data_IF_774991909625
#
_entry.id   IF_774991909625
#
_cell.length_a   1.000
_cell.length_b   1.000
_cell.length_c   1.000
_cell.angle_alpha   90.00
_cell.angle_beta   90.00
_cell.angle_gamma   90.00
#
_symmetry.space_group_name_H-M   'P 1'
#
loop_
_entity.id
_entity.type
_entity.pdbx_description
1 polymer ?
#
# COMPACT_ATOMS: atom_id res chain seq x y z
N UNK A 1 4.00 19.44 6.90
CA UNK A 1 2.89 19.82 5.70
C UNK A 1 1.50 20.64 6.01
N UNK A 2 0.93 21.38 5.75
CA UNK A 2 0.00 22.75 6.12
C UNK A 2 -1.01 22.69 5.13
N UNK A 3 -1.73 21.89 5.56
CA UNK A 3 -2.51 21.62 6.14
C UNK A 3 -2.86 20.07 6.53
N UNK A 4 -2.59 19.37 7.57
CA UNK A 4 -2.42 17.69 7.85
C UNK A 4 -3.17 17.19 6.40
N UNK A 5 -2.53 15.42 5.99
CA UNK A 5 -2.90 14.65 4.91
C UNK A 5 -4.49 14.52 5.29
N UNK A 6 -4.74 14.31 7.01
CA UNK A 6 -6.15 14.10 7.11
C UNK A 6 -7.21 15.57 6.93
N UNK A 7 -7.00 16.82 6.11
CA UNK A 7 -7.57 17.77 5.63
C UNK A 7 -7.40 17.99 4.91
N UNK A 8 -7.25 17.00 3.59
CA UNK A 8 -6.61 17.15 2.57
C UNK A 8 -8.31 16.97 1.55
N UNK A 9 -9.27 16.67 2.24
CA UNK A 9 -10.77 16.60 1.73
C UNK A 9 -11.77 17.48 2.55
N UNK A 10 -12.44 18.57 1.51
CA UNK A 10 -13.40 18.99 2.32
C UNK A 10 -14.82 19.41 1.21
N UNK A 11 -15.28 19.68 2.02
CA UNK A 11 -16.67 19.96 1.59
C UNK A 11 -17.48 20.96 1.13
N UNK A 12 -17.55 21.88 0.14
CA UNK A 12 -17.76 22.94 -0.41
C UNK A 12 -19.83 22.90 -0.47
N UNK A 13 -19.86 21.64 -0.57
CA UNK A 13 -21.26 21.86 -0.54
C UNK A 13 -21.86 20.49 -0.40
N UNK A 14 -23.34 19.92 -0.55
CA UNK A 14 -23.56 18.96 0.07
C UNK A 14 -23.46 17.55 -1.03
N UNK A 15 -23.30 17.48 -2.41
CA UNK A 15 -23.00 17.04 -3.01
C UNK A 15 -21.59 17.31 -4.10
N UNK A 16 -20.60 18.12 -3.07
CA UNK A 16 -19.47 18.48 -3.98
C UNK A 16 -18.31 18.21 -2.49
N UNK A 17 -17.42 17.32 -3.09
CA UNK A 17 -16.02 17.84 -2.52
C UNK A 17 -14.76 18.06 -3.02
N UNK A 18 -14.05 18.69 -2.11
CA UNK A 18 -12.52 19.02 -3.13
C UNK A 18 -11.94 18.02 -2.45
N UNK A 19 -10.70 17.67 -3.35
CA UNK A 19 -9.54 16.35 -3.11
C UNK A 19 -8.12 16.93 -3.58
N UNK A 20 -8.08 17.71 -2.07
CA UNK A 20 -6.35 18.40 -2.42
C UNK A 20 -6.89 20.53 -3.18
N UNK A 21 -6.16 20.84 -3.87
CA UNK A 21 -6.23 21.79 -4.42
C UNK A 21 -6.73 22.00 -6.22
N UNK A 22 -6.57 21.10 -6.35
CA UNK A 22 -6.92 20.77 -8.08
C UNK A 22 -8.13 20.01 -8.06
N UNK A 23 -8.49 19.03 -7.92
CA UNK A 23 -9.35 18.24 -7.92
C UNK A 23 -11.31 18.57 -7.44
N UNK A 24 -12.04 18.73 -7.91
CA UNK A 24 -13.44 18.40 -7.14
C UNK A 24 -14.21 17.21 -8.15
N UNK A 25 -14.59 16.47 -6.68
CA UNK A 25 -15.75 15.08 -7.03
C UNK A 25 -16.91 15.54 -6.55
N UNK A 26 -17.83 15.08 -7.41
CA UNK A 26 -19.11 15.46 -7.45
C UNK A 26 -19.79 14.30 -7.07
N UNK A 27 -21.05 13.93 -6.31
CA UNK A 27 -21.89 13.21 -6.71
C UNK A 27 -23.51 13.29 -7.47
N UNK A 28 -23.63 12.52 -8.19
CA UNK A 28 -24.56 12.52 -8.95
C UNK A 28 -26.47 11.62 -9.14
N UNK A 29 -26.94 11.81 -8.56
CA UNK A 29 -28.01 10.96 -8.23
C UNK A 29 -28.51 10.59 -9.32
N UNK A 30 -28.72 10.16 -10.75
CA UNK A 30 -28.82 8.99 -11.86
C UNK A 30 -27.66 8.20 -11.81
N UNK A 31 -27.81 7.05 -11.93
CA UNK A 31 -26.89 6.06 -12.79
C UNK A 31 -26.64 6.98 -14.00
N UNK A 32 -25.61 7.44 -14.41
CA UNK A 32 -25.54 7.66 -15.20
C UNK A 32 -24.92 6.53 -16.35
N UNK A 33 -26.22 6.03 -16.78
CA UNK A 33 -25.86 4.55 -18.20
C UNK A 33 -24.77 4.91 -18.86
N UNK A 34 -23.62 5.77 -19.03
CA UNK A 34 -22.97 5.94 -19.98
C UNK A 34 -21.07 5.87 -19.88
N UNK A 35 -21.26 6.09 -18.08
CA UNK A 35 -20.14 5.55 -17.73
C UNK A 35 -18.93 4.10 -17.49
N UNK A 36 -19.61 3.31 -18.00
CA UNK A 36 -19.07 2.09 -18.40
C UNK A 36 -18.53 1.91 -19.92
N UNK A 37 -18.48 2.89 -20.63
CA UNK A 37 -17.60 3.19 -22.10
C UNK A 37 -16.37 4.18 -21.58
N UNK A 38 -15.01 3.58 -22.43
CA UNK A 38 -14.24 3.83 -21.94
C UNK A 38 -12.88 5.03 -22.15
N UNK A 39 -14.14 6.34 -22.21
CA UNK A 39 -13.56 7.84 -22.03
C UNK A 39 -15.09 8.70 -21.71
N UNK A 40 -14.56 9.23 -20.48
CA UNK A 40 -15.28 9.76 -19.52
C UNK A 40 -15.90 11.45 -20.47
N UNK A 41 -17.15 11.75 -20.51
CA UNK A 41 -17.47 12.93 -20.80
C UNK A 41 -16.27 14.27 -21.04
N UNK A 42 -15.99 14.78 -21.90
CA UNK A 42 -15.31 16.45 -22.21
C UNK A 42 -15.51 16.82 -20.70
N UNK A 43 -14.04 16.81 -20.43
CA UNK A 43 -13.89 17.43 -19.01
C UNK A 43 -14.25 16.58 -17.80
N UNK A 44 -14.45 15.16 -17.97
CA UNK A 44 -14.54 14.28 -16.24
C UNK A 44 -13.29 13.49 -16.69
N UNK A 45 -12.62 13.47 -15.54
CA UNK A 45 -11.13 12.94 -15.90
C UNK A 45 -11.20 11.55 -15.28
N UNK A 46 -12.23 10.89 -13.90
CA UNK A 46 -12.29 9.90 -13.72
C UNK A 46 -14.35 9.46 -13.59
N UNK A 47 -14.88 8.94 -13.60
CA UNK A 47 -15.60 8.41 -12.97
C UNK A 47 -16.54 6.61 -12.77
N UNK A 48 -17.29 6.58 -11.19
CA UNK A 48 -17.74 5.41 -10.94
C UNK A 48 -19.27 5.56 -10.45
N UNK A 49 -19.86 3.97 -10.52
CA UNK A 49 -20.86 4.55 -9.75
C UNK A 49 -21.31 3.77 -8.82
N UNK A 50 -21.71 3.66 -8.11
CA UNK A 50 -21.72 3.36 -6.10
C UNK A 50 -23.31 2.44 -6.17
N UNK A 51 -23.85 2.31 -7.07
CA UNK A 51 -25.19 1.74 -7.50
C UNK A 51 -26.47 2.49 -7.56
N UNK A 52 -26.36 3.38 -6.36
CA UNK A 52 -27.96 4.39 -6.62
C UNK A 52 -27.34 6.05 -7.53
N UNK A 53 -25.64 6.16 -7.19
CA UNK A 53 -25.67 7.29 -7.31
C UNK A 53 -24.21 7.16 -8.17
N UNK A 54 -23.52 8.15 -8.93
CA UNK A 54 -22.07 8.21 -9.80
C UNK A 54 -21.34 9.32 -8.80
N UNK A 55 -20.32 8.61 -8.99
CA UNK A 55 -19.60 10.14 -8.82
C UNK A 55 -18.42 10.47 -9.84
N UNK A 56 -18.08 11.64 -10.17
CA UNK A 56 -17.36 12.29 -11.12
C UNK A 56 -16.20 13.15 -10.88
N UNK A 57 -15.11 12.88 -11.35
CA UNK A 57 -14.04 13.76 -10.59
C UNK A 57 -13.86 15.05 -12.04
N UNK A 58 -13.44 16.39 -11.64
CA UNK A 58 -13.49 17.44 -12.22
C UNK A 58 -11.86 17.99 -12.21
N UNK A 59 -11.48 18.70 -12.70
CA UNK A 59 -10.30 19.33 -12.43
C UNK A 59 -10.83 20.78 -11.96
N UNK A 60 -10.54 21.50 -11.04
CA UNK A 60 -11.40 22.44 -10.63
C UNK A 60 -10.76 24.32 -11.29
N UNK A 61 -11.72 24.32 -11.60
CA UNK A 61 -11.26 26.08 -12.15
C UNK A 61 -10.44 26.83 -11.07
N UNK A 62 -9.64 27.85 -11.28
CA UNK A 62 -8.48 28.72 -11.09
C UNK A 62 -9.76 29.78 -9.78
N UNK A 63 -10.83 30.36 -10.36
CA UNK A 63 -11.47 31.07 -9.82
C UNK A 63 -12.01 30.55 -8.47
N UNK A 64 -12.11 29.24 -8.52
CA UNK A 64 -13.11 28.78 -7.06
C UNK A 64 -12.57 29.01 -5.81
N UNK A 65 -13.26 30.09 -5.34
CA UNK A 65 -13.21 30.76 -4.12
C UNK A 65 -12.97 29.21 -2.56
N UNK A 66 -12.06 29.95 -2.29
CA UNK A 66 -11.81 28.68 -1.34
C UNK A 66 -12.49 28.46 -0.07
N UNK A 67 -13.44 27.38 0.20
CA UNK A 67 -14.40 27.02 1.11
C UNK A 67 -14.08 27.53 2.32
N UNK A 68 -15.28 28.01 3.19
CA UNK A 68 -15.01 28.23 4.41
C UNK A 68 -15.10 26.60 5.33
N UNK A 69 -13.94 26.63 5.75
CA UNK A 69 -13.53 25.53 7.04
C UNK A 69 -14.84 25.00 7.26
N UNK A 70 -15.62 24.10 6.50
CA UNK A 70 -16.40 23.33 7.64
C UNK A 70 -15.89 22.15 7.77
N UNK A 71 -15.79 21.85 8.69
CA UNK A 71 -15.66 20.04 9.56
C UNK A 71 -16.97 19.67 9.68
N UNK A 72 -17.41 18.92 8.22
CA UNK A 72 -18.84 18.66 8.04
C UNK A 72 -18.31 16.89 7.58
N UNK A 73 -18.49 16.22 8.23
CA UNK A 73 -18.25 14.89 8.30
C UNK A 73 -19.34 14.15 7.61
N UNK A 74 -19.61 14.62 6.23
CA UNK A 74 -20.70 13.81 5.59
C UNK A 74 -20.44 12.39 5.89
N UNK A 75 -21.72 11.65 5.36
CA UNK A 75 -22.24 10.39 5.67
C UNK A 75 -21.43 9.65 3.96
N UNK A 76 -21.44 10.30 3.28
CA UNK A 76 -21.20 9.88 1.36
C UNK A 76 -19.83 10.29 1.53
N UNK A 77 -18.92 11.13 2.09
CA UNK A 77 -17.51 11.01 1.74
C UNK A 77 -16.78 11.26 3.55
N UNK A 78 -16.15 10.40 4.49
CA UNK A 78 -15.94 10.48 5.57
C UNK A 78 -13.80 9.28 5.40
N UNK A 79 -13.19 9.57 6.57
CA UNK A 79 -12.57 9.87 6.86
C UNK A 79 -12.35 8.09 7.49
N UNK A 80 -11.44 7.36 7.11
CA UNK A 80 -11.91 5.79 7.38
C UNK A 80 -10.33 5.36 8.32
N UNK A 81 -9.60 6.21 7.99
CA UNK A 81 -8.41 5.68 8.28
C UNK A 81 -7.14 6.88 8.32
N UNK A 82 -6.69 7.04 9.40
CA UNK A 82 -5.14 8.15 9.66
C UNK A 82 -4.24 7.79 10.34
N UNK A 83 -2.88 7.71 9.31
CA UNK A 83 -1.48 6.87 9.72
C UNK A 83 -0.44 8.24 10.39
N UNK A 84 -0.99 8.81 11.43
CA UNK A 84 -0.86 10.00 11.96
C UNK A 84 -0.73 11.31 10.99
N UNK A 85 0.14 12.40 10.92
CA UNK A 85 0.64 13.26 9.58
C UNK A 85 0.69 12.99 8.02
N UNK A 86 1.32 11.91 8.16
CA UNK A 86 1.34 11.21 6.81
C UNK A 86 0.44 10.71 5.71
N UNK A 87 -0.58 10.38 6.22
CA UNK A 87 -1.51 9.08 5.25
C UNK A 87 -2.85 9.28 5.99
N UNK A 88 -3.88 9.61 4.79
CA UNK A 88 -5.23 9.31 5.01
C UNK A 88 -5.77 8.67 3.94
N UNK A 89 -6.91 8.25 4.72
CA UNK A 89 -8.21 7.04 3.96
C UNK A 89 -9.02 7.61 3.90
N UNK A 90 -10.01 8.37 2.90
CA UNK A 90 -11.32 8.69 3.21
C UNK A 90 -12.08 7.09 2.15
N UNK A 91 -13.40 7.07 3.00
CA UNK A 91 -14.49 6.05 1.76
C UNK A 91 -14.97 7.82 0.74
N UNK A 92 -15.56 7.12 -0.50
CA UNK A 92 -16.06 8.22 -1.42
C UNK A 92 -17.38 6.62 -1.93
N UNK A 93 -18.55 6.85 -1.20
CA UNK A 93 -19.96 5.97 -1.20
C UNK A 93 -18.82 4.73 -0.42
N UNK A 94 -20.08 4.14 -1.53
CA UNK A 94 -20.20 2.24 -0.91
C UNK A 94 -18.99 1.57 -2.18
N UNK A 95 -18.45 2.25 -2.92
CA UNK A 95 -17.42 1.64 -3.81
C UNK A 95 -16.05 1.94 -4.10
N UNK A 96 -15.85 3.14 -3.48
CA UNK A 96 -14.05 3.90 -3.74
C UNK A 96 -13.84 4.09 -2.44
N UNK A 97 -12.62 4.49 -2.29
CA UNK A 97 -11.65 4.80 -1.05
C UNK A 97 -10.66 6.01 -1.92
N UNK A 98 -10.66 7.18 -1.66
CA UNK A 98 -9.35 8.14 -1.76
C UNK A 98 -8.22 8.22 -0.66
N UNK A 99 -7.15 7.48 -1.08
CA UNK A 99 -5.69 7.63 -0.69
C UNK A 99 -5.17 8.83 -0.04
N UNK A 100 -4.68 9.14 0.49
CA UNK A 100 -4.14 10.64 1.06
C UNK A 100 -2.98 10.73 1.63
N UNK A 101 -1.50 11.04 0.49
CA UNK A 101 -0.50 10.23 1.34
C UNK A 101 0.78 11.57 1.34
N UNK A 102 1.39 12.08 2.11
CA UNK A 102 2.74 12.89 2.13
C UNK A 102 3.70 12.42 0.79
N UNK A 103 3.90 13.27 -0.12
CA UNK A 103 5.19 13.07 -1.20
C UNK A 103 6.37 13.88 -1.34
N UNK A 104 7.43 13.23 -1.92
CA UNK A 104 8.54 13.91 -2.09
C UNK A 104 8.98 13.54 -3.52
N UNK A 105 9.41 14.09 -4.31
CA UNK A 105 10.13 13.97 -6.06
C UNK A 105 10.72 12.75 -6.15
N UNK A 106 11.37 11.96 -5.00
CA UNK A 106 11.98 10.89 -4.89
C UNK A 106 11.18 9.62 -4.54
N UNK A 107 10.11 9.74 -4.54
CA UNK A 107 9.18 8.86 -4.07
C UNK A 107 8.49 8.11 -5.20
N UNK A 108 8.39 6.78 -5.42
CA UNK A 108 7.42 6.53 -6.45
C UNK A 108 5.91 6.63 -6.20
N UNK A 109 5.59 6.10 -7.30
CA UNK A 109 3.59 6.64 -6.98
C UNK A 109 3.11 5.41 -6.76
N UNK A 110 2.20 4.91 -5.40
CA UNK A 110 1.59 3.11 -5.31
C UNK A 110 0.52 3.05 -6.70
N UNK A 111 -0.13 4.09 -7.72
CA UNK A 111 -0.59 4.19 -9.02
C UNK A 111 0.34 2.80 -9.85
N UNK A 112 1.79 3.49 -10.17
CA UNK A 112 2.73 2.82 -11.17
C UNK A 112 3.16 1.66 -10.44
N UNK A 113 3.26 1.25 -8.99
CA UNK A 113 3.55 0.15 -8.42
C UNK A 113 2.22 -1.19 -9.21
N UNK A 114 0.71 -0.61 -8.41
CA UNK A 114 -0.02 -1.58 -9.27
C UNK A 114 0.05 -1.71 -10.29
N UNK A 115 0.08 -0.85 -11.70
CA UNK A 115 0.43 -0.89 -12.79
C UNK A 115 1.32 -2.34 -13.41
N UNK A 116 2.65 -1.74 -12.70
CA UNK A 116 3.61 -2.68 -12.73
C UNK A 116 3.31 -3.72 -12.35
N UNK A 117 2.84 -4.37 -11.79
CA UNK A 117 2.45 -5.29 -11.29
C UNK A 117 1.05 -6.14 -11.77
N UNK A 118 0.07 -5.45 -12.49
CA UNK A 118 -1.32 -5.85 -12.89
C UNK A 118 -0.40 -6.52 -14.44
N UNK A 119 0.51 -5.71 -14.89
CA UNK A 119 0.93 -5.83 -16.53
C UNK A 119 1.95 -7.21 -16.00
N UNK A 120 2.59 -7.32 -15.30
CA UNK A 120 4.04 -8.23 -14.81
C UNK A 120 3.86 -9.62 -14.37
N UNK A 121 2.56 -9.35 -13.48
CA UNK A 121 2.17 -10.66 -12.38
C UNK A 121 0.64 -10.41 -12.66
N UNK A 122 -0.07 -10.53 -13.19
CA UNK A 122 -1.29 -10.47 -13.51
C UNK A 122 -2.72 -11.43 -12.36
N UNK A 123 -1.96 -12.49 -12.05
CA UNK A 123 -2.32 -13.32 -10.95
C UNK A 123 -2.39 -13.02 -9.48
N UNK A 124 -1.90 -11.63 -9.35
CA UNK A 124 -1.78 -11.22 -7.95
C UNK A 124 -3.23 -10.73 -7.71
N UNK A 125 -4.00 -10.69 -6.90
CA UNK A 125 -5.42 -10.21 -6.85
C UNK A 125 -5.05 -8.64 -6.52
N UNK A 126 -5.07 -7.49 -7.21
CA UNK A 126 -4.84 -6.17 -6.94
C UNK A 126 -6.44 -5.09 -6.78
N UNK A 127 -6.08 -4.07 -6.62
CA UNK A 127 -7.05 -3.38 -6.14
C UNK A 127 -7.26 -2.54 -7.77
N UNK A 128 -8.44 -1.84 -8.29
CA UNK A 128 -8.39 -1.59 -9.10
C UNK A 128 -8.28 0.22 -9.21
N UNK A 129 -7.57 0.56 -9.89
CA UNK A 129 -7.12 2.37 -9.40
C UNK A 129 -8.10 3.12 -10.37
N UNK A 130 -8.80 3.94 -9.69
CA UNK A 130 -10.07 5.13 -10.70
C UNK A 130 -9.06 5.91 -11.24
N UNK A 131 -7.96 6.44 -10.40
CA UNK A 131 -7.51 8.06 -10.69
C UNK A 131 -6.37 8.42 -9.68
N UNK A 132 -5.22 9.12 -10.00
CA UNK A 132 -4.39 9.21 -9.04
C UNK A 132 -4.15 10.26 -9.81
N UNK A 133 -3.16 11.08 -8.94
CA UNK A 133 -2.33 12.34 -9.48
C UNK A 133 -1.71 12.59 -8.16
N UNK A 134 -0.51 14.05 -8.61
CA UNK A 134 0.30 14.30 -7.97
C UNK A 134 -0.51 15.92 -7.65
N UNK A 135 -0.85 16.31 -6.14
CA UNK A 135 -1.37 17.69 -5.69
C UNK A 135 -0.05 18.17 -4.54
N UNK A 136 0.74 19.41 -5.13
CA UNK A 136 1.90 19.89 -4.74
C UNK A 136 2.95 18.32 -3.79
N UNK A 137 2.43 18.33 -2.75
CA UNK A 137 3.36 17.65 -1.59
C UNK A 137 3.11 16.87 -1.01
N UNK A 138 1.63 16.21 -2.07
CA UNK A 138 0.77 15.10 -1.37
C UNK A 138 0.48 14.19 -2.81
N UNK A 139 0.32 12.72 -2.80
CA UNK A 139 -0.36 12.13 -3.74
C UNK A 139 -1.64 11.70 -3.21
N UNK A 140 -2.46 11.59 -4.30
CA UNK A 140 -4.22 11.19 -3.82
C UNK A 140 -4.40 9.97 -5.12
N UNK A 141 -4.93 8.83 -4.44
CA UNK A 141 -4.89 7.69 -4.88
C UNK A 141 -6.62 7.23 -5.06
N UNK A 142 -7.18 7.21 -5.66
CA UNK A 142 -8.67 6.27 -5.84
C UNK A 142 -8.55 4.92 -6.30
N UNK A 143 -9.31 4.52 -5.18
CA UNK A 143 -8.84 2.84 -5.77
C UNK A 143 -10.77 2.66 -5.30
N UNK A 144 -11.08 1.77 -6.42
CA UNK A 144 -12.60 0.83 -6.07
C UNK A 144 -12.22 -0.07 -5.13
N UNK A 145 -13.10 0.04 -4.22
CA UNK A 145 -13.30 -0.88 -3.32
C UNK A 145 -13.13 -2.21 -3.27
N UNK A 146 -12.65 -3.01 -2.83
CA UNK A 146 -11.89 -4.41 -2.62
C UNK A 146 -13.08 -4.92 -2.02
N UNK A 147 -13.29 -5.86 -2.26
CA UNK A 147 -15.13 -6.92 -1.30
C UNK A 147 -14.08 -7.45 -0.72
N UNK A 148 -14.87 -7.90 0.44
CA UNK A 148 -14.60 -8.69 1.53
C UNK A 148 -14.14 -8.23 2.85
N UNK A 149 -13.42 -8.88 3.78
CA UNK A 149 -12.65 -8.26 5.15
C UNK A 149 -11.59 -8.63 4.79
N UNK A 150 -10.71 -7.38 5.56
CA UNK A 150 -9.68 -8.45 5.66
C UNK A 150 -9.29 -9.08 6.44
N UNK A 151 -7.92 -10.23 6.13
CA UNK A 151 -7.68 -10.81 6.95
C UNK A 151 -7.43 -11.24 8.41
N UNK A 152 -7.31 -9.83 9.23
CA UNK A 152 -7.53 -10.12 10.59
C UNK A 152 -8.80 -9.69 10.52
N UNK A 153 -9.85 -9.02 10.24
CA UNK A 153 -11.07 -9.42 10.48
C UNK A 153 -11.42 -10.51 10.41
N UNK A 154 -11.64 -11.46 9.50
CA UNK A 154 -11.97 -12.72 9.24
C UNK A 154 -10.99 -13.55 10.12
N UNK A 155 -10.43 -13.81 10.35
CA UNK A 155 -9.26 -14.59 11.05
C UNK A 155 -9.64 -15.54 12.22
N UNK A 156 -11.13 -14.83 13.21
CA UNK A 156 -11.86 -15.60 13.96
C UNK A 156 -12.94 -16.38 13.47
N UNK A 157 -13.33 -15.96 12.22
CA UNK A 157 -14.71 -16.72 11.74
C UNK A 157 -14.26 -18.20 10.89
N UNK A 158 -12.80 -18.07 10.51
CA UNK A 158 -12.04 -18.99 9.69
C UNK A 158 -11.45 -20.68 10.22
N UNK A 159 -12.05 -21.46 9.96
CA UNK A 159 -11.71 -22.83 10.27
C UNK A 159 -10.02 -22.12 10.21
N UNK A 160 -9.49 -24.25 10.75
CA UNK A 160 -7.62 -24.12 10.62
C UNK A 160 -7.35 -24.26 9.36
N UNK A 161 -8.47 -24.72 8.00
CA UNK A 161 -7.73 -25.22 7.03
C UNK A 161 -8.07 -23.93 5.95
N UNK A 162 -8.85 -23.13 6.42
CA UNK A 162 -9.21 -21.70 6.02
C UNK A 162 -7.91 -21.07 5.92
N UNK A 163 -7.53 -20.86 7.44
CA UNK A 163 -6.41 -19.96 7.84
C UNK A 163 -5.06 -20.53 6.81
N UNK A 164 -5.00 -21.98 6.75
CA UNK A 164 -3.65 -22.38 6.41
C UNK A 164 -3.81 -22.31 4.91
N UNK A 165 -4.70 -22.58 3.96
CA UNK A 165 -5.24 -22.36 2.68
C UNK A 165 -4.69 -21.13 2.38
N UNK A 166 -5.32 -19.71 3.53
CA UNK A 166 -4.83 -18.52 3.00
C UNK A 166 -3.37 -17.89 3.13
N UNK A 167 -2.98 -18.60 4.15
CA UNK A 167 -1.54 -18.62 4.33
C UNK A 167 -0.70 -19.31 3.34
N UNK A 168 -0.82 -20.43 2.99
CA UNK A 168 -0.33 -21.01 1.43
C UNK A 168 -0.06 -20.04 0.68
N UNK A 169 -1.66 -19.37 -0.01
CA UNK A 169 -1.93 -18.56 -1.14
C UNK A 169 -1.00 -17.29 -1.08
N UNK A 170 -0.87 -16.65 -0.01
CA UNK A 170 -0.22 -15.63 0.15
C UNK A 170 1.53 -15.69 -0.13
N UNK A 171 1.90 -17.17 0.32
CA UNK A 171 3.38 -17.32 0.11
C UNK A 171 3.48 -17.87 -1.61
N UNK A 172 2.50 -18.33 -1.83
CA UNK A 172 2.65 -18.45 -3.24
C UNK A 172 2.63 -17.08 -4.48
N UNK A 173 1.81 -15.83 -3.46
CA UNK A 173 2.01 -14.96 -4.00
C UNK A 173 3.22 -14.08 -4.13
N UNK A 174 3.91 -14.85 -2.85
CA UNK A 174 5.30 -13.82 -2.72
C UNK A 174 6.57 -14.89 -3.91
N UNK A 175 5.77 -15.75 -4.08
CA UNK A 175 6.80 -17.10 -5.27
C UNK A 175 6.44 -16.00 -6.65
N UNK A 176 5.34 -15.60 -6.78
CA UNK A 176 4.58 -15.06 -8.38
C UNK A 176 5.50 -14.11 -8.49
N UNK A 177 5.43 -12.89 -7.41
CA UNK A 177 6.07 -11.50 -7.21
C UNK A 177 7.82 -12.02 -7.65
N UNK A 178 8.77 -12.51 -7.04
CA UNK A 178 10.00 -13.14 -6.96
C UNK A 178 10.48 -13.44 -8.36
N UNK A 179 9.33 -13.63 -9.20
CA UNK A 179 9.25 -14.66 -10.28
C UNK A 179 10.10 -13.01 -11.53
N UNK A 180 9.83 -11.79 -10.98
CA UNK A 180 10.07 -10.36 -11.30
C UNK A 180 11.54 -9.86 -10.62
N UNK A 181 12.69 -9.59 -10.98
CA UNK A 181 13.93 -9.42 -10.99
C UNK A 181 14.24 -8.40 -11.50
N UNK A 182 14.86 -6.98 -10.86
CA UNK A 182 15.80 -6.14 -11.21
C UNK A 182 17.30 -6.32 -10.87
N UNK A 183 18.34 -5.50 -11.28
CA UNK A 183 19.85 -5.29 -10.71
C UNK A 183 19.97 -4.92 -9.91
N UNK A 184 19.21 -3.97 -9.74
CA UNK A 184 19.12 -2.92 -8.30
C UNK A 184 18.09 -3.39 -7.42
N UNK A 185 18.38 -2.98 -6.10
CA UNK A 185 17.58 -2.77 -4.96
C UNK A 185 16.59 -1.36 -5.38
N UNK A 186 15.48 -1.20 -5.92
CA UNK A 186 15.10 0.02 -5.77
C UNK A 186 13.46 -0.72 -6.29
N UNK A 187 12.71 0.60 -5.70
CA UNK A 187 11.14 0.82 -6.67
C UNK A 187 10.81 -0.07 -7.70
N UNK A 188 9.69 0.29 -8.22
CA UNK A 188 9.48 -0.71 -9.53
C UNK A 188 9.73 0.54 -10.52
N UNK A 189 9.83 1.85 -10.23
CA UNK A 189 10.24 2.99 -11.18
C UNK A 189 11.37 3.17 -11.18
N UNK A 190 11.87 2.89 -10.39
CA UNK A 190 13.34 2.79 -10.11
C UNK A 190 13.54 4.12 -9.04
N UNK A 191 12.60 4.43 -8.54
CA UNK A 191 12.77 5.25 -6.91
C UNK A 191 13.80 4.64 -6.24
N UNK A 192 13.90 5.43 -5.02
CA UNK A 192 14.52 4.52 -3.81
C UNK A 192 12.98 3.87 -2.74
N UNK A 193 13.03 2.97 -2.16
CA UNK A 193 12.04 2.67 -1.13
C UNK A 193 12.02 2.83 -0.28
N UNK A 194 10.78 3.41 0.20
CA UNK A 194 10.32 3.72 1.74
C UNK A 194 10.48 2.65 3.05
N UNK A 195 11.44 2.35 2.93
CA UNK A 195 11.18 0.13 3.68
C UNK A 195 11.58 1.28 4.52
N UNK A 196 11.42 1.49 6.06
CA UNK A 196 11.42 2.17 7.13
C UNK A 196 12.51 1.35 8.13
N UNK A 197 12.37 -0.22 7.75
CA UNK A 197 13.19 -1.08 8.47
C UNK A 197 14.27 -1.01 8.22
N UNK A 198 14.62 -1.37 6.49
CA UNK A 198 16.00 -0.94 6.33
C UNK A 198 16.37 0.35 5.98
N UNK A 199 15.58 1.34 5.49
CA UNK A 199 16.33 3.11 5.17
C UNK A 199 16.81 3.25 6.71
N UNK A 200 18.01 3.26 7.14
CA UNK A 200 18.54 3.87 7.76
C UNK A 200 19.22 5.75 7.80
N UNK A 201 19.06 5.67 6.65
CA UNK A 201 19.14 7.74 6.79
C UNK A 201 18.25 8.31 7.08
N UNK A 202 18.18 9.26 7.31
CA UNK A 202 17.32 10.29 7.75
C UNK A 202 16.00 10.72 6.92
N UNK A 203 16.48 10.39 5.78
CA UNK A 203 15.37 10.94 4.43
C UNK A 203 14.18 9.50 4.98
N UNK A 204 14.73 8.05 5.05
CA UNK A 204 13.46 6.88 5.22
C UNK A 204 13.93 6.23 3.84
N UNK A 205 14.74 6.65 3.41
CA UNK A 205 14.85 6.00 1.99
C UNK A 205 15.71 5.31 1.78
N UNK A 206 15.35 3.94 0.94
CA UNK A 206 16.48 3.00 0.50
C UNK A 206 16.96 3.01 -1.14
N UNK A 207 17.78 2.78 -1.19
CA UNK A 207 18.34 2.87 -2.64
C UNK A 207 17.78 4.25 -3.83
N UNK A 208 18.20 3.81 -4.94
CA UNK A 208 18.72 2.47 -5.59
C UNK A 208 20.05 1.92 -5.38
N UNK A 209 20.46 1.03 -5.20
CA UNK A 209 21.72 0.34 -4.89
C UNK A 209 21.93 -0.96 -5.54
N UNK A 210 23.01 -1.03 -6.68
CA UNK A 210 23.72 -2.00 -7.37
C UNK A 210 23.81 -3.31 -6.29
N UNK A 211 24.35 -5.00 -6.78
CA UNK A 211 24.57 -5.28 -5.92
C UNK A 211 25.74 -5.03 -4.96
N UNK A 212 27.04 -4.26 -5.25
CA UNK A 212 28.18 -4.21 -4.69
C UNK A 212 27.95 -3.13 -3.85
N UNK A 213 27.20 -2.06 -3.68
CA UNK A 213 26.85 -0.98 -3.05
C UNK A 213 25.53 -1.80 -2.02
N UNK A 214 24.90 -2.64 -2.17
CA UNK A 214 24.01 -3.18 -1.70
C UNK A 214 24.96 -3.90 -0.45
N UNK A 215 25.94 -4.76 -0.93
CA UNK A 215 27.35 -5.45 -0.31
C UNK A 215 27.35 -4.48 0.80
N UNK A 216 28.13 -3.64 0.52
CA UNK A 216 28.85 -1.97 1.08
C UNK A 216 27.64 -1.85 2.43
N UNK A 217 26.30 -1.61 2.20
CA UNK A 217 25.67 -1.13 2.59
C UNK A 217 24.89 -1.73 4.18
N UNK A 218 24.74 -3.47 4.02
CA UNK A 218 24.35 -4.59 4.31
C UNK A 218 25.51 -5.30 5.46
N UNK A 219 26.52 -4.70 5.32
CA UNK A 219 27.66 -4.92 6.27
C UNK A 219 27.75 -4.41 7.28
N UNK A 220 27.94 -5.07 8.08
CA UNK A 220 27.95 -4.63 10.32
C UNK A 220 29.54 -3.74 9.70
N UNK A 221 29.45 -2.64 10.45
CA UNK A 221 30.83 -2.06 10.61
C UNK A 221 31.66 -2.02 11.59
N UNK A 222 32.74 -2.71 11.18
CA UNK A 222 33.38 -3.61 11.53
C UNK A 222 33.35 -4.91 12.17
N UNK A 223 32.80 -5.44 11.13
CA UNK A 223 32.71 -6.92 10.69
C UNK A 223 32.40 -7.29 9.59
N UNK A 224 32.82 -8.44 9.19
CA UNK A 224 32.41 -9.13 8.23
C UNK A 224 30.86 -9.78 7.59
N UNK A 225 30.05 -9.78 9.16
CA UNK A 225 28.41 -9.88 8.61
C UNK A 225 27.68 -9.55 7.97
N UNK A 226 27.73 -10.21 6.66
CA UNK A 226 26.61 -9.51 5.87
C UNK A 226 25.22 -10.77 4.98
N UNK A 227 23.84 -10.78 4.77
CA UNK A 227 23.72 -11.87 4.36
C UNK A 227 23.46 -11.71 2.97
N UNK A 228 23.63 -12.54 2.48
CA UNK A 228 23.81 -13.12 0.92
C UNK A 228 23.22 -12.27 -0.14
N UNK A 229 24.12 -10.94 -0.51
CA UNK A 229 23.08 -9.90 -1.78
C UNK A 229 23.45 -10.78 -3.26
N UNK A 230 22.82 -11.70 -3.66
CA UNK A 230 22.90 -12.10 -4.73
C UNK A 230 22.74 -10.58 -6.19
N UNK A 231 23.07 -11.28 -7.28
CA UNK A 231 23.22 -10.50 -8.51
C UNK A 231 21.62 -10.14 -9.13
N UNK A 232 20.94 -10.58 -8.18
CA UNK A 232 19.55 -9.70 -8.53
C UNK A 232 18.87 -9.45 -7.53
N UNK A 233 17.36 -8.75 -7.14
CA UNK A 233 16.66 -8.44 -6.71
C UNK A 233 15.46 -8.66 -6.57
N UNK A 234 14.82 -9.35 -5.65
CA UNK A 234 13.24 -9.94 -6.39
C UNK A 234 11.86 -8.94 -5.63
N UNK A 235 11.32 -9.00 -7.09
CA UNK A 235 9.90 -7.72 -6.66
C UNK A 235 9.58 -8.75 -5.03
N UNK A 236 8.51 -7.91 -4.16
CA UNK A 236 8.00 -8.33 -2.87
C UNK A 236 7.45 -7.19 -2.75
N UNK A 237 6.25 -7.46 -2.01
CA UNK A 237 4.94 -6.02 -1.56
C UNK A 237 5.77 -5.75 0.15
N UNK A 238 6.91 -6.12 0.47
CA UNK A 238 7.18 -5.33 1.60
C UNK A 238 6.39 -4.92 3.14
N UNK A 239 5.03 -5.41 2.95
CA UNK A 239 3.74 -4.97 3.98
C UNK A 239 2.64 -5.77 3.62
N UNK A 240 2.76 -7.53 3.21
CA UNK A 240 1.64 -8.70 4.12
C UNK A 240 0.70 -8.30 5.38
N UNK A 241 0.58 -7.35 5.85
CA UNK A 241 -0.03 -7.80 7.14
C UNK A 241 -1.14 -8.20 6.77
N UNK A 242 -2.54 -8.49 7.99
CA UNK A 242 -3.24 -8.91 7.73
C UNK A 242 -4.37 -8.03 7.82
N UNK A 243 -4.36 -6.42 7.63
CA UNK A 243 -5.03 -5.63 7.57
C UNK A 243 -4.71 -5.28 6.03
N UNK A 244 -3.95 -5.52 5.12
CA UNK A 244 -3.84 -5.48 4.34
C UNK A 244 -4.12 -6.72 3.15
N UNK A 245 -4.56 -7.40 3.50
CA UNK A 245 -4.91 -8.73 2.83
C UNK A 245 -6.56 -9.15 2.77
N UNK A 246 -7.18 -8.79 1.92
CA UNK A 246 -8.90 -8.68 1.52
C UNK A 246 -9.25 -10.91 0.88
N UNK A 247 -10.31 -11.02 2.07
CA UNK A 247 -10.42 -12.35 1.92
C UNK A 247 -12.08 -11.87 1.67
N UNK A 248 -12.44 -13.31 1.20
CA UNK A 248 -14.08 -13.64 1.26
C UNK A 248 -14.67 -14.70 1.73
N UNK A 249 -15.49 -14.80 2.32
CA UNK A 249 -16.12 -15.96 3.04
C UNK A 249 -15.43 -17.20 3.48
N UNK A 250 -15.06 -17.71 2.25
CA UNK A 250 -14.67 -18.86 1.32
C UNK A 250 -12.94 -19.23 2.12
N UNK A 251 -12.68 -18.01 2.23
CA UNK A 251 -11.02 -18.15 2.28
C UNK A 251 -10.57 -17.48 1.10
N UNK A 252 -11.27 -17.05 0.00
CA UNK A 252 -10.78 -16.83 -0.97
C UNK A 252 -9.79 -14.99 -0.88
N UNK A 253 -8.79 -14.95 -1.40
CA UNK A 253 -7.95 -13.78 -1.15
C UNK A 253 -8.52 -12.90 -2.56
N UNK A 254 -9.29 -11.82 -2.04
CA UNK A 254 -10.07 -10.94 -3.09
C UNK A 254 -8.95 -9.76 -3.26
N UNK A 255 -8.44 -9.63 -2.81
CA UNK A 255 -7.34 -8.04 -3.34
C UNK A 255 -6.18 -8.20 -2.00
N UNK A 256 -5.23 -7.59 -2.71
CA UNK A 256 -3.70 -6.83 -1.86
C UNK A 256 -3.40 -5.86 -1.92
N UNK A 257 -3.15 -4.87 -0.92
CA UNK A 257 -3.42 -3.83 -0.48
C UNK A 257 -2.31 -2.93 -0.09
N UNK A 258 -2.18 -1.82 -0.27
CA UNK A 258 -1.02 -1.22 0.00
C UNK A 258 0.64 -1.18 -0.12
N UNK A 259 0.14 -0.97 -1.71
CA UNK A 259 2.11 -1.26 -2.54
C UNK A 259 2.62 -0.21 -2.49
N UNK A 260 3.20 0.70 -1.37
CA UNK A 260 3.45 1.74 -1.68
C UNK A 260 4.94 0.87 -1.21
N UNK A 261 5.28 0.33 -0.92
CA UNK A 261 6.99 -0.43 0.18
C UNK A 261 6.70 -1.70 -1.07
N UNK A 262 6.12 -1.31 -1.86
CA UNK A 262 7.03 -2.46 -2.74
C UNK A 262 7.91 -2.34 -4.02
N UNK A 263 8.68 -3.30 -4.08
CA UNK A 263 9.64 -3.18 -4.96
C UNK A 263 10.60 -4.37 -5.00
N UNK A 264 11.78 -4.20 -5.49
CA UNK A 264 12.84 -5.50 -6.01
C UNK A 264 13.74 -5.51 -4.19
N UNK A 265 13.72 -6.16 -3.82
CA UNK A 265 14.62 -6.78 -2.39
C UNK A 265 15.42 -7.87 -2.38
N UNK A 266 16.61 -7.55 -1.44
CA UNK A 266 17.21 -8.71 -1.65
C UNK A 266 16.75 -10.05 -1.03
N UNK A 267 17.19 -11.02 -1.48
CA UNK A 267 15.91 -12.53 -1.49
C UNK A 267 15.90 -12.69 0.25
N UNK A 268 17.04 -12.56 1.28
CA UNK A 268 17.12 -12.42 2.66
C UNK A 268 15.36 -11.86 2.61
N UNK A 269 15.35 -10.30 2.14
CA UNK A 269 14.11 -10.05 2.57
C UNK A 269 13.02 -10.38 2.79
N UNK A 270 12.56 -10.79 2.29
CA UNK A 270 11.27 -11.83 1.82
C UNK A 270 10.97 -12.55 3.22
N UNK A 271 11.20 -13.57 3.31
CA UNK A 271 11.35 -14.29 5.11
C UNK A 271 11.42 -12.95 6.08
N UNK A 272 12.39 -12.46 6.07
CA UNK A 272 13.53 -11.27 7.38
C UNK A 272 12.39 -10.18 7.46
N UNK A 273 11.61 -10.20 6.85
CA UNK A 273 10.03 -9.08 7.29
C UNK A 273 9.03 -9.31 8.20
N UNK A 274 8.73 -10.77 7.75
CA UNK A 274 7.79 -11.03 8.58
C UNK A 274 8.16 -11.41 9.91
N UNK A 275 9.33 -11.55 10.41
CA UNK A 275 10.11 -12.09 11.40
C UNK A 275 10.76 -10.98 12.83
N UNK A 276 10.26 -9.43 11.64
CA UNK A 276 10.82 -8.18 12.87
C UNK A 276 9.91 -7.86 12.64
N UNK A 277 8.61 -7.48 11.52
CA UNK A 277 8.00 -6.00 11.67
C UNK A 277 6.58 -6.34 12.41
N UNK A 278 6.52 -5.64 13.46
CA UNK A 278 5.27 -5.19 14.21
C UNK A 278 3.85 -5.40 13.21
N UNK A 279 4.46 -4.01 12.17
CA UNK A 279 3.54 -4.06 11.60
C UNK A 279 2.51 -5.48 10.58
N UNK A 280 3.38 -6.46 10.73
CA UNK A 280 2.50 -7.79 10.46
C UNK A 280 1.86 -8.26 11.77
N UNK A 281 1.83 -7.70 12.55
CA UNK A 281 1.06 -8.26 13.78
C UNK A 281 -0.53 -8.50 13.19
N UNK A 282 -1.50 -8.71 13.81
CA UNK A 282 -2.80 -8.61 14.02
C UNK A 282 -3.34 -7.57 14.95
N UNK A 283 -3.31 -6.44 14.25
CA UNK A 283 -3.82 -4.96 14.60
C UNK A 283 -5.07 -4.29 14.12
N UNK A 284 -6.11 -4.07 15.41
CA UNK A 284 -6.17 -4.55 16.94
C UNK A 284 -6.07 -5.70 16.70
N UNK A 285 -5.37 -6.12 18.02
CA UNK A 285 -5.27 -7.53 18.78
C UNK A 285 -6.50 -8.26 18.52
N UNK A 286 -6.26 -9.69 18.68
CA UNK A 286 -7.27 -10.50 18.84
C UNK A 286 -7.61 -11.36 20.04
N UNK A 287 -8.36 -10.97 20.26
CA UNK A 287 -8.57 -11.86 21.84
C UNK A 287 -8.66 -13.30 21.73
N UNK A 288 -7.62 -14.25 22.60
CA UNK A 288 -7.17 -15.39 22.86
C UNK A 288 -6.24 -15.51 21.67
N UNK A 289 -5.57 -15.33 21.17
CA UNK A 289 -4.50 -15.50 19.82
C UNK A 289 -3.37 -14.85 19.70
N UNK A 290 -2.35 -15.26 19.80
CA UNK A 290 -0.76 -14.38 20.00
C UNK A 290 -0.88 -13.34 18.62
N UNK A 291 -0.50 -12.36 18.95
CA UNK A 291 -0.72 -10.86 18.21
C UNK A 291 -0.10 -11.35 17.14
N UNK A 292 1.28 -12.04 16.97
CA UNK A 292 2.29 -12.28 16.02
C UNK A 292 2.05 -13.34 15.30
N UNK A 293 1.07 -14.29 15.56
CA UNK A 293 0.24 -15.88 14.90
C UNK A 293 0.89 -15.25 13.55
N UNK A 294 0.04 -14.31 12.61
CA UNK A 294 0.25 -14.09 11.89
C UNK A 294 2.09 -14.56 10.68
N UNK A 295 2.37 -13.04 11.16
CA UNK A 295 4.11 -13.13 11.24
C UNK A 295 4.84 -14.53 11.19
N UNK A 296 4.39 -15.14 11.77
CA UNK A 296 4.90 -15.93 12.40
C UNK A 296 4.73 -17.50 11.64
N UNK A 297 3.67 -17.34 11.22
CA UNK A 297 3.23 -18.63 10.34
C UNK A 297 3.58 -18.33 8.62
N UNK A 298 3.29 -17.04 8.01
CA UNK A 298 3.54 -16.20 6.99
C UNK A 298 5.81 -16.57 7.07
N UNK A 299 6.65 -16.14 7.93
CA UNK A 299 7.93 -16.46 8.04
C UNK A 299 7.81 -17.96 7.64
N UNK A 300 7.48 -18.81 8.58
CA UNK A 300 7.92 -20.10 8.58
C UNK A 300 7.70 -20.84 7.01
N UNK A 301 6.41 -20.32 6.38
CA UNK A 301 6.25 -21.22 5.41
C UNK A 301 6.85 -20.30 3.79
N UNK A 302 7.46 -19.15 4.08
CA UNK A 302 8.12 -18.83 3.61
C UNK A 302 9.85 -19.57 3.43
N UNK A 303 10.44 -19.87 4.54
CA UNK A 303 11.42 -20.44 4.68
C UNK A 303 11.12 -21.97 4.45
N UNK A 304 10.32 -22.57 4.45
CA UNK A 304 9.86 -23.92 3.84
C UNK A 304 9.73 -23.80 2.46
N UNK A 305 9.62 -22.76 1.42
CA UNK A 305 9.91 -22.31 0.43
C UNK A 305 11.52 -22.00 -0.26
N UNK A 306 12.16 -21.89 1.06
CA UNK A 306 13.74 -21.72 0.49
C UNK A 306 13.94 -20.47 0.37
N UNK A 307 12.97 -19.22 0.84
CA UNK A 307 13.29 -17.85 1.12
C UNK A 307 14.33 -17.75 2.57
N UNK A 308 15.81 -17.39 2.47
CA UNK A 308 16.54 -17.29 3.64
C UNK A 308 16.24 -16.47 4.29
N UNK A 309 16.01 -16.50 6.18
CA UNK A 309 15.67 -15.26 6.93
C UNK A 309 17.04 -14.61 7.67
N UNK A 310 17.33 -13.63 7.67
CA UNK A 310 18.25 -13.11 8.35
C UNK A 310 18.33 -11.96 9.43
N UNK A 311 17.10 -12.22 10.39
CA UNK A 311 16.75 -11.63 11.77
C UNK A 311 17.86 -11.41 12.45
N UNK A 312 19.02 -12.20 12.73
CA UNK A 312 20.15 -12.17 14.05
C UNK A 312 20.93 -11.18 13.18
N UNK A 313 21.13 -11.23 11.56
CA UNK A 313 22.28 -10.14 11.04
C UNK A 313 21.26 -8.75 11.33
N UNK A 314 20.11 -8.72 11.01
CA UNK A 314 19.51 -7.30 11.25
C UNK A 314 19.18 -7.13 12.67
N UNK A 315 19.14 -7.83 13.77
CA UNK A 315 19.25 -7.20 14.85
C UNK A 315 20.40 -6.56 14.85
N UNK A 316 21.57 -7.27 14.77
CA UNK A 316 23.20 -6.45 14.78
C UNK A 316 23.15 -5.63 13.81
N UNK A 317 22.88 -5.84 12.74
CA UNK A 317 23.27 -4.74 11.89
C UNK A 317 22.27 -3.06 12.16
N UNK A 318 21.17 -3.43 12.74
CA UNK A 318 20.52 -2.26 13.44
C UNK A 318 20.93 -1.47 14.68
N UNK A 319 21.64 -2.45 15.26
CA UNK A 319 22.27 -1.72 16.80
C UNK A 319 23.36 -1.43 16.40
N UNK A 320 24.42 -1.92 15.30
CA UNK A 320 25.45 -0.68 14.95
C UNK A 320 25.68 0.48 14.44
N UNK A 321 23.83 0.84 14.13
CA UNK A 321 23.83 1.87 13.19
C UNK A 321 22.76 3.01 14.68
N UNK A 322 23.34 4.13 15.03
CA UNK A 322 22.63 5.10 15.72
C UNK A 322 21.16 5.75 15.29
N UNK A 323 20.54 5.02 16.49
CA UNK A 323 18.62 5.63 16.15
C UNK A 323 19.37 7.19 16.16
N UNK A 324 19.25 8.34 15.22
CA UNK A 324 18.81 9.55 15.19
C UNK A 324 17.64 9.74 15.61
#
# INVERSE_FOLDING_TARGET
MMPPVNRSVLQPSPNRWRLGSRIECERIERECEQIETQTPPAGVLAAWSDGECSYILREMSADSAAPESQDHVSKEVYLVHEGGSSSAVWAIGKSAFCKVKSWHPSMGLESETIAFVREHVPQVPLPEVIYSWIDEDRTFLILKRVQGLTLRDAWLSFSFLQRDLVLRKVASICDLLALKTSAKLQGVSGNPLPERFLAVAKDGFLGPLTSTESLKYFTIPGSNLCPEIGKAFYLYHADLGPGNIMVSEDGSITGILDWEAAGFYPRFWIATKPSIAPGLNFSPSIAGIEEFEWRKRLRMELENRGYPQASGWYMEWRRARPRK
#
